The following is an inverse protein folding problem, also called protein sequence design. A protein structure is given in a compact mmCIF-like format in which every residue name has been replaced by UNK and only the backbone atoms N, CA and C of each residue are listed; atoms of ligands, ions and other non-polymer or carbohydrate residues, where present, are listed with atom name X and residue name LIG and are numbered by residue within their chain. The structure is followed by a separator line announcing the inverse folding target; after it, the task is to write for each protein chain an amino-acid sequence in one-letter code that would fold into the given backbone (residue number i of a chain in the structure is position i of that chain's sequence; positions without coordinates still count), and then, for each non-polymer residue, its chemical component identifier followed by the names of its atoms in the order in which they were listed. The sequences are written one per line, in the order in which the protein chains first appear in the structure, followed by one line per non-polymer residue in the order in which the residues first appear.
data_IF_447597611028
#
_entry.id   IF_447597611028
#
_cell.length_a   1.000
_cell.length_b   1.000
_cell.length_c   1.000
_cell.angle_alpha   90.00
_cell.angle_beta   90.00
_cell.angle_gamma   90.00
#
_symmetry.space_group_name_H-M   'P 1'
#
loop_
_entity.id
_entity.type
_entity.pdbx_description
1 polymer ?
#
# COMPACT_ATOMS: atom_id res chain seq x y z
N UNK A 1 6.08 25.60 -16.51
CA UNK A 1 6.00 25.53 -14.76
C UNK A 1 6.99 23.51 -14.56
N UNK A 2 7.63 24.09 -13.97
CA UNK A 2 8.64 22.42 -13.78
C UNK A 2 7.93 21.46 -13.02
N UNK A 3 7.62 20.32 -13.10
CA UNK A 3 7.08 19.47 -11.83
C UNK A 3 8.06 19.38 -10.84
N UNK A 4 6.96 19.89 -9.35
CA UNK A 4 8.15 19.87 -7.99
C UNK A 4 8.34 18.33 -8.27
N UNK A 5 9.27 17.55 -7.99
CA UNK A 5 9.60 16.19 -7.97
C UNK A 5 9.32 16.18 -5.93
N UNK A 6 8.79 15.25 -5.55
CA UNK A 6 9.33 14.72 -3.82
C UNK A 6 10.43 14.24 -3.98
N UNK A 7 10.75 14.65 -2.58
CA UNK A 7 12.11 14.27 -2.54
C UNK A 7 11.92 12.99 -2.00
N UNK A 8 12.93 11.52 -1.91
CA UNK A 8 12.42 10.36 -1.49
C UNK A 8 12.45 10.36 0.25
N UNK A 9 13.19 11.11 0.76
CA UNK A 9 12.38 11.04 2.41
C UNK A 9 11.37 11.90 2.45
N UNK A 10 11.03 12.67 1.65
CA UNK A 10 9.44 12.95 2.08
C UNK A 10 8.30 12.07 1.72
N UNK A 11 8.55 11.31 0.16
CA UNK A 11 7.95 10.42 -0.32
C UNK A 11 7.86 9.36 0.89
N UNK A 12 8.69 8.71 1.46
CA UNK A 12 9.13 7.38 2.35
C UNK A 12 7.85 8.13 3.36
N UNK A 13 8.24 9.24 4.37
CA UNK A 13 7.29 9.46 5.41
C UNK A 13 5.83 9.58 4.89
N UNK A 14 5.73 10.15 3.48
CA UNK A 14 4.39 10.10 3.50
C UNK A 14 3.17 9.04 3.45
N UNK A 15 4.22 7.68 2.71
CA UNK A 15 3.87 6.19 2.92
C UNK A 15 3.60 5.83 4.31
N UNK A 16 4.60 6.30 5.06
CA UNK A 16 4.32 6.00 7.10
C UNK A 16 2.98 6.71 7.13
N UNK A 17 3.07 7.50 7.06
CA UNK A 17 1.99 8.69 7.51
C UNK A 17 0.48 8.20 6.97
N UNK A 18 0.58 7.26 5.83
CA UNK A 18 -0.19 7.19 5.00
C UNK A 18 -1.28 5.47 5.73
N UNK A 19 0.01 4.75 6.26
CA UNK A 19 -0.49 3.28 6.39
C UNK A 19 -0.47 3.54 8.42
N UNK A 20 -0.07 4.65 8.95
CA UNK A 20 0.32 4.23 10.35
C UNK A 20 -1.65 4.65 10.96
N UNK A 21 -1.96 3.47 11.66
CA UNK A 21 -3.34 3.90 11.78
C UNK A 21 -3.38 4.01 13.27
N UNK A 22 -3.42 5.09 14.00
CA UNK A 22 -2.96 5.19 15.81
C UNK A 22 -4.64 5.16 16.44
N UNK A 23 -5.45 4.99 15.73
CA UNK A 23 -7.02 3.86 15.85
C UNK A 23 -6.82 2.80 16.37
N UNK A 24 -6.79 2.00 15.50
CA UNK A 24 -6.56 0.55 15.74
C UNK A 24 -5.53 -0.26 17.35
N UNK A 25 -4.51 0.62 17.08
CA UNK A 25 -3.19 0.09 17.81
C UNK A 25 -4.17 -0.08 19.31
N UNK A 26 -4.69 0.23 20.25
CA UNK A 26 -5.58 0.70 21.62
C UNK A 26 -5.88 -0.85 21.52
N UNK A 27 -7.00 -1.23 20.53
CA UNK A 27 -7.66 -2.28 20.43
C UNK A 27 -6.60 -3.22 20.31
N UNK A 28 -6.00 -3.35 19.49
CA UNK A 28 -5.13 -4.06 19.12
C UNK A 28 -3.72 -4.59 20.39
N UNK A 29 -3.51 -3.64 21.43
CA UNK A 29 -2.77 -3.95 22.71
C UNK A 29 -3.47 -4.29 23.44
N UNK A 30 -4.93 -5.48 24.09
CA UNK A 30 -5.24 -5.90 24.89
C UNK A 30 -5.35 -7.46 24.37
N UNK A 31 -4.61 -7.65 22.95
CA UNK A 31 -4.20 -9.25 22.79
C UNK A 31 -3.01 -9.27 23.50
N UNK A 32 -1.96 -8.46 24.02
CA UNK A 32 -0.61 -8.68 24.93
C UNK A 32 0.19 -9.12 23.56
N UNK A 33 1.11 -9.89 24.60
CA UNK A 33 2.23 -10.37 23.85
C UNK A 33 2.60 -11.06 22.38
N UNK A 34 1.66 -11.85 22.25
CA UNK A 34 1.30 -13.17 20.69
C UNK A 34 1.46 -11.57 19.47
N UNK A 35 0.87 -10.52 20.04
CA UNK A 35 0.84 -9.69 18.68
C UNK A 35 1.66 -9.06 18.02
N UNK A 36 2.71 -9.28 18.75
CA UNK A 36 4.25 -9.46 18.15
C UNK A 36 4.33 -10.03 16.93
N UNK A 37 4.25 -11.50 17.44
CA UNK A 37 4.20 -12.70 16.29
C UNK A 37 3.01 -12.30 15.25
N UNK A 38 1.90 -11.93 15.39
CA UNK A 38 1.02 -11.73 14.19
C UNK A 38 1.57 -10.34 13.68
N UNK A 39 2.24 -8.99 13.99
CA UNK A 39 2.68 -7.91 13.18
C UNK A 39 4.02 -8.40 12.55
N UNK A 40 4.80 -9.12 13.10
CA UNK A 40 6.00 -9.92 12.07
C UNK A 40 6.15 -10.60 11.14
N UNK A 41 4.83 -11.50 11.78
CA UNK A 41 4.24 -12.30 10.54
C UNK A 41 3.64 -11.71 9.34
N UNK A 42 2.52 -10.72 9.82
CA UNK A 42 2.09 -10.18 8.52
C UNK A 42 2.41 -9.08 8.06
N UNK A 43 4.16 -8.36 8.49
CA UNK A 43 5.41 -7.66 7.94
C UNK A 43 5.80 -8.81 6.88
N UNK A 44 5.94 -9.85 7.27
CA UNK A 44 7.04 -10.69 6.15
C UNK A 44 5.98 -11.45 5.17
N UNK A 45 4.81 -11.60 5.70
CA UNK A 45 3.84 -12.65 4.48
C UNK A 45 3.18 -11.56 4.31
N UNK A 46 2.62 -10.29 4.20
CA UNK A 46 1.73 -9.80 3.45
C UNK A 46 2.08 -8.40 3.09
N UNK A 47 3.12 -7.44 3.72
CA UNK A 47 3.21 -6.27 3.99
C UNK A 47 4.53 -6.11 2.37
N UNK A 48 5.41 -6.73 3.21
CA UNK A 48 6.74 -7.12 2.39
C UNK A 48 6.63 -7.60 0.91
N UNK A 49 5.96 -8.54 0.51
CA UNK A 49 5.56 -9.07 -0.57
C UNK A 49 4.81 -7.85 -1.55
N UNK A 50 3.69 -7.46 -0.97
CA UNK A 50 2.94 -6.54 -1.51
C UNK A 50 3.58 -5.31 -1.77
N UNK A 51 4.55 -5.05 -1.12
CA UNK A 51 4.94 -3.64 -1.38
C UNK A 51 6.24 -3.64 -2.65
N UNK A 52 6.61 -4.65 -2.52
CA UNK A 52 7.80 -4.74 -3.78
C UNK A 52 6.59 -4.95 -4.22
N UNK A 53 5.68 -5.90 -5.02
CA UNK A 53 4.74 -6.05 -6.07
C UNK A 53 4.65 -4.22 -6.40
N UNK A 54 3.98 -3.54 -5.69
CA UNK A 54 3.46 -2.24 -5.97
C UNK A 54 4.79 -1.63 -6.14
N UNK A 55 6.14 -1.81 -5.80
CA UNK A 55 7.41 -1.00 -6.39
C UNK A 55 6.98 -1.25 -8.02
N UNK A 56 7.28 -2.41 -8.01
CA UNK A 56 7.60 -3.07 -9.65
C UNK A 56 6.48 -2.64 -10.33
N UNK A 57 5.20 -2.63 -9.76
CA UNK A 57 4.44 -2.28 -11.35
C UNK A 57 4.35 -0.57 -10.95
N UNK A 58 4.63 0.25 -9.95
CA UNK A 58 4.54 1.87 -10.22
C UNK A 58 5.49 2.38 -11.00
N UNK A 59 7.14 1.25 -10.86
CA UNK A 59 8.37 1.66 -11.51
C UNK A 59 7.81 1.46 -13.08
N UNK A 60 7.26 0.58 -13.70
CA UNK A 60 7.10 -0.21 -14.65
C UNK A 60 6.08 0.47 -15.68
N UNK A 61 4.92 0.91 -14.80
CA UNK A 61 3.69 1.70 -15.28
C UNK A 61 3.36 3.10 -14.45
N UNK A 62 4.60 4.42 -14.93
CA UNK A 62 4.15 5.58 -14.43
C UNK A 62 3.26 6.76 -14.52
N UNK A 63 1.84 5.73 -15.22
CA UNK A 63 0.99 6.38 -15.81
C UNK A 63 -0.20 6.46 -13.96
N UNK A 64 -0.60 7.76 -13.42
CA UNK A 64 -1.29 7.89 -12.62
C UNK A 64 -2.18 7.27 -12.58
N UNK A 65 -2.54 6.40 -11.70
CA UNK A 65 -3.83 5.49 -11.48
C UNK A 65 -3.76 4.51 -10.48
N UNK A 66 -2.70 3.59 -9.70
CA UNK A 66 -2.14 3.05 -8.65
C UNK A 66 -2.74 1.56 -9.44
N UNK A 67 -4.02 0.77 -8.60
CA UNK A 67 -4.71 -0.20 -8.73
C UNK A 67 -5.20 0.01 -9.64
N UNK A 68 -6.25 0.50 -9.69
CA UNK A 68 -7.59 0.48 -10.84
C UNK A 68 -6.47 0.48 -12.03
N UNK A 69 -5.29 1.07 -12.23
CA UNK A 69 -4.45 1.06 -13.48
C UNK A 69 -3.90 -0.36 -13.83
N UNK A 70 -3.57 -0.83 -13.09
CA UNK A 70 -3.08 -1.86 -13.11
C UNK A 70 -3.80 -3.19 -13.29
N UNK A 71 -5.09 -3.22 -12.71
CA UNK A 71 -5.46 -4.30 -12.71
C UNK A 71 -6.74 -3.99 -14.35
N UNK A 72 -6.71 -3.10 -14.37
CA UNK A 72 -7.89 -2.34 -15.77
C UNK A 72 -6.81 -2.44 -17.15
N UNK A 73 -5.39 -2.66 -17.22
CA UNK A 73 -4.72 -2.95 -18.01
C UNK A 73 -4.42 -4.80 -18.24
N UNK A 74 -4.45 -5.33 -16.90
CA UNK A 74 -4.59 -6.94 -17.11
C UNK A 74 -5.63 -7.08 -16.98
N UNK A 75 -6.42 -7.42 -16.49
CA UNK A 75 -7.79 -7.45 -16.57
C UNK A 75 -9.19 -6.86 -17.39
N UNK A 76 -9.10 -5.63 -17.87
CA UNK A 76 -10.11 -4.94 -18.34
C UNK A 76 -10.58 -3.94 -17.10
N UNK A 77 -11.82 -3.31 -18.04
CA UNK A 77 -12.37 -2.36 -17.13
C UNK A 77 -13.17 -2.55 -15.84
N UNK A 78 -13.82 -3.52 -16.17
CA UNK A 78 -14.89 -4.11 -15.12
C UNK A 78 -14.18 -5.00 -13.83
N UNK A 79 -12.90 -5.17 -14.24
CA UNK A 79 -12.12 -6.01 -13.07
C UNK A 79 -11.43 -4.65 -12.66
N UNK A 80 -11.04 -3.77 -13.30
CA UNK A 80 -9.94 -2.08 -12.92
C UNK A 80 -10.98 -1.83 -11.67
N UNK A 81 -12.38 -1.63 -12.15
CA UNK A 81 -13.82 -1.26 -11.76
C UNK A 81 -13.67 -1.58 -10.05
N UNK A 82 -14.03 -3.57 -9.87
CA UNK A 82 -13.79 -3.76 -8.93
C UNK A 82 -12.81 -3.80 -7.84
N UNK A 83 -11.64 -3.85 -8.15
CA UNK A 83 -10.48 -3.84 -7.77
C UNK A 83 -10.31 -2.34 -7.15
N UNK A 84 -10.76 -1.15 -7.57
CA UNK A 84 -10.84 -0.19 -6.95
C UNK A 84 -11.99 0.30 -5.83
N UNK A 85 -12.90 -0.30 -6.02
CA UNK A 85 -14.07 -0.55 -5.04
C UNK A 85 -14.02 -1.41 -3.72
N UNK A 86 -12.90 -2.59 -3.78
CA UNK A 86 -12.18 -3.22 -3.07
C UNK A 86 -11.01 -2.45 -2.01
N UNK A 87 -10.63 -1.17 -2.57
CA UNK A 87 -9.24 -0.45 -1.82
C UNK A 87 -10.22 0.75 -1.35
N UNK A 88 -11.46 1.05 -1.36
CA UNK A 88 -12.22 1.91 -1.21
C UNK A 88 -12.99 1.35 0.02
#
# INVERSE_FOLDING_TARGET
MGLKKISFFALTLLIISAVDSNRNLPAAAIFGSPLIFFFLFSAIFFLFPSSLVAAELSAAFPHKGGVYHWVRMAFGEKAGMCAIWMQW
#
